data_IF_200147106385
#
_entry.id   IF_200147106385
#
_cell.length_a   1.000
_cell.length_b   1.000
_cell.length_c   1.000
_cell.angle_alpha   90.00
_cell.angle_beta   90.00
_cell.angle_gamma   90.00
#
_symmetry.space_group_name_H-M   'P 1'
#
loop_
_entity.id
_entity.type
_entity.pdbx_description
1 polymer ?
#
# COMPACT_ATOMS: atom_id res chain seq x y z
N UNK A 1 -0.67 -2.05 -4.04
CA UNK A 1 0.00 -0.79 -3.07
C UNK A 1 -0.58 -0.53 -1.74
N UNK A 2 -0.43 -0.65 -0.76
CA UNK A 2 -0.82 0.19 0.35
C UNK A 2 -0.40 1.22 0.63
N UNK A 3 -0.75 2.50 1.37
CA UNK A 3 -0.10 3.69 1.51
C UNK A 3 -0.95 4.05 3.66
N UNK A 4 0.27 4.46 4.30
CA UNK A 4 -0.39 4.74 5.24
C UNK A 4 0.44 5.96 5.64
N UNK A 5 -0.11 7.09 6.70
CA UNK A 5 0.58 8.21 6.69
C UNK A 5 -0.60 8.81 7.73
N UNK A 6 0.52 10.16 8.76
CA UNK A 6 -0.27 10.96 9.05
C UNK A 6 -0.31 10.20 10.96
N UNK A 7 -1.25 10.85 11.59
CA UNK A 7 -0.67 10.69 13.23
C UNK A 7 -1.12 9.22 13.60
N UNK A 8 -2.19 9.07 12.75
CA UNK A 8 -2.61 7.27 13.28
C UNK A 8 -1.78 6.19 12.95
N UNK A 9 -0.77 6.48 12.12
CA UNK A 9 0.69 6.07 11.86
C UNK A 9 1.50 5.93 12.97
N UNK A 10 1.70 7.57 13.48
CA UNK A 10 2.44 7.84 14.09
C UNK A 10 2.20 7.26 15.78
N UNK A 11 0.89 7.14 16.07
CA UNK A 11 0.48 6.49 17.38
C UNK A 11 0.69 4.96 17.39
N UNK A 12 0.57 4.45 16.13
CA UNK A 12 0.88 2.51 16.27
C UNK A 12 2.55 2.66 16.45
N UNK A 13 3.41 3.43 15.61
CA UNK A 13 4.71 3.61 15.65
C UNK A 13 5.55 3.66 17.34
N UNK A 14 4.94 4.94 18.32
CA UNK A 14 5.28 4.96 18.99
C UNK A 14 4.29 3.76 20.03
N UNK A 15 3.57 3.56 20.27
CA UNK A 15 3.43 2.00 20.70
C UNK A 15 4.00 1.05 20.76
N UNK A 16 4.60 0.72 19.42
CA UNK A 16 5.22 -0.50 18.90
C UNK A 16 6.21 0.01 19.80
N UNK A 17 7.29 1.09 20.05
CA UNK A 17 8.46 1.17 20.71
C UNK A 17 8.38 1.16 21.65
N UNK A 18 7.30 1.65 22.54
CA UNK A 18 7.55 1.83 23.94
C UNK A 18 7.13 0.39 24.37
N UNK A 19 6.90 -0.60 24.12
CA UNK A 19 6.00 -1.73 24.32
C UNK A 19 6.95 -3.17 23.76
N UNK A 20 8.03 -2.52 23.12
CA UNK A 20 9.16 -3.46 21.98
C UNK A 20 8.48 -4.69 21.45
N UNK A 21 7.05 -4.21 20.05
CA UNK A 21 6.21 -5.66 20.03
C UNK A 21 6.09 -4.90 18.38
N UNK A 22 6.20 -5.53 17.40
CA UNK A 22 6.03 -5.77 16.31
C UNK A 22 4.37 -5.03 15.56
N UNK A 23 4.66 -4.13 14.80
CA UNK A 23 3.85 -3.48 13.69
C UNK A 23 2.92 -4.60 13.05
N UNK A 24 2.04 -5.04 12.98
CA UNK A 24 0.83 -5.91 12.35
C UNK A 24 0.32 -5.45 11.17
N UNK A 25 0.50 -6.05 10.15
CA UNK A 25 -0.62 -5.88 8.82
C UNK A 25 -1.72 -6.83 9.03
N UNK A 26 -2.88 -5.97 9.20
CA UNK A 26 -4.22 -7.06 9.00
C UNK A 26 -5.15 -6.61 8.22
N UNK A 27 -5.81 -8.01 7.27
CA UNK A 27 -6.46 -7.16 5.97
C UNK A 27 -7.37 -8.47 6.32
N UNK A 28 -9.12 -7.90 6.51
CA UNK A 28 -9.59 -8.60 6.76
C UNK A 28 -10.75 -7.75 6.37
N UNK A 29 -11.97 -7.19 6.73
CA UNK A 29 -12.75 -6.64 6.75
C UNK A 29 -12.35 -4.98 5.74
N UNK A 30 -11.55 -4.35 6.77
CA UNK A 30 -10.43 -3.14 6.24
C UNK A 30 -8.78 -3.78 6.09
N UNK A 31 -8.06 -2.28 5.95
CA UNK A 31 -6.61 -2.71 5.84
C UNK A 31 -6.02 -1.79 6.89
N UNK A 32 -5.34 -2.35 7.94
CA UNK A 32 -5.06 -1.53 8.88
C UNK A 32 -3.44 -1.87 9.46
N UNK A 33 -3.24 -1.32 10.16
CA UNK A 33 -2.07 -1.57 11.08
C UNK A 33 -2.02 -1.05 12.17
N UNK A 34 -1.63 -1.79 13.33
CA UNK A 34 -1.61 -1.93 14.83
C UNK A 34 0.10 -2.87 15.33
N UNK A 35 -0.07 -2.43 16.31
CA UNK A 35 0.51 -3.44 17.31
C UNK A 35 0.22 -5.04 17.98
N UNK A 36 1.43 -5.61 17.61
CA UNK A 36 1.26 -6.56 18.32
C UNK A 36 0.10 -7.29 19.43
N UNK A 37 -0.94 -8.09 19.33
CA UNK A 37 -1.67 -7.85 21.09
C UNK A 37 -1.43 -6.04 21.86
N UNK A 38 -1.68 -5.26 20.68
CA UNK A 38 -1.91 -3.85 21.34
C UNK A 38 -2.88 -3.18 22.21
N UNK A 39 -2.61 -2.48 22.67
CA UNK A 39 -3.67 -1.95 24.09
C UNK A 39 -4.94 -1.60 23.46
N UNK A 40 -6.20 -2.38 24.23
CA UNK A 40 -7.35 -2.26 23.76
C UNK A 40 -7.91 -1.14 24.77
N UNK A 41 -8.76 -0.37 24.37
CA UNK A 41 -9.81 0.36 25.27
C UNK A 41 -10.93 -0.66 25.57
N UNK A 42 -11.61 -1.05 27.15
CA UNK A 42 -12.93 -1.57 27.25
C UNK A 42 -13.80 -0.58 26.50
N UNK A 43 -14.70 -1.20 25.48
CA UNK A 43 -15.59 -0.44 25.26
C UNK A 43 -16.92 -0.52 26.39
N UNK A 44 -18.19 0.13 26.00
CA UNK A 44 -19.14 -0.15 27.24
C UNK A 44 -19.54 -1.45 27.12
N UNK A 45 -20.51 -2.02 28.01
CA UNK A 45 -20.64 -3.07 28.03
C UNK A 45 -21.34 -4.23 26.87
N UNK A 46 -20.96 -5.21 26.08
CA UNK A 46 -21.76 -5.72 25.15
C UNK A 46 -21.04 -5.35 23.78
N UNK A 47 -19.82 -4.22 23.81
CA UNK A 47 -19.05 -4.18 22.46
C UNK A 47 -17.77 -4.96 22.56
N UNK A 48 -17.19 -5.13 21.30
CA UNK A 48 -15.84 -6.02 21.42
C UNK A 48 -14.72 -4.66 21.70
N UNK A 49 -13.58 -5.11 22.57
CA UNK A 49 -12.86 -4.16 23.00
C UNK A 49 -11.88 -4.31 21.73
N UNK A 50 -11.86 -2.38 21.71
CA UNK A 50 -11.47 -1.51 20.24
C UNK A 50 -10.03 -1.19 20.57
N UNK A 51 -9.13 -1.70 19.51
CA UNK A 51 -7.88 -1.34 19.70
C UNK A 51 -7.54 0.24 19.97
N UNK A 52 -6.57 0.71 20.69
CA UNK A 52 -6.15 2.02 21.20
C UNK A 52 -5.69 2.40 20.18
N UNK A 53 -4.45 2.13 19.57
CA UNK A 53 -3.87 2.65 18.11
C UNK A 53 -4.36 2.04 16.67
N UNK A 54 -4.81 2.33 15.88
CA UNK A 54 -5.15 2.05 14.39
C UNK A 54 -4.52 2.25 13.46
N UNK A 55 -4.00 2.39 12.38
CA UNK A 55 -3.79 3.10 11.00
C UNK A 55 -4.48 2.23 10.26
N UNK A 56 -5.47 3.12 9.69
CA UNK A 56 -5.89 2.49 7.98
C UNK A 56 -4.88 2.99 6.74
N UNK A 57 -5.22 2.20 5.95
CA UNK A 57 -4.44 2.37 4.74
C UNK A 57 -5.65 3.48 3.97
N UNK A 58 -4.80 4.31 2.90
CA UNK A 58 -5.18 5.64 2.37
C UNK A 58 -6.56 4.73 1.43
N UNK A 59 -7.52 5.93 2.08
CA UNK A 59 -8.85 4.62 1.13
C UNK A 59 -9.84 4.04 1.75
N UNK A 60 -9.37 2.84 3.12
CA UNK A 60 -9.75 1.78 3.60
C UNK A 60 -10.54 2.38 5.06
N UNK A 61 -10.37 3.38 5.41
CA UNK A 61 -11.07 3.74 6.94
C UNK A 61 -12.63 3.94 6.74
N UNK A 62 -12.79 2.73 7.65
CA UNK A 62 -14.52 2.58 7.61
C UNK A 62 -15.48 3.38 7.90
N UNK A 63 -15.14 4.84 8.66
CA UNK A 63 -16.11 5.46 9.27
C UNK A 63 -15.37 6.77 8.30
N UNK A 64 -14.73 6.84 7.67
CA UNK A 64 -13.95 8.11 7.02
C UNK A 64 -13.83 8.51 5.35
N UNK A 65 -13.76 6.86 5.05
CA UNK A 65 -13.31 6.93 3.45
C UNK A 65 -14.87 6.31 2.99
N UNK A 66 -15.54 7.22 1.83
CA UNK A 66 -16.78 6.68 1.42
C UNK A 66 -16.18 5.91 0.35
N UNK A 67 -17.04 4.25 0.27
CA UNK A 67 -16.47 3.27 -0.56
C UNK A 67 -15.09 2.49 -0.24
N UNK A 68 -14.41 2.59 0.79
CA UNK A 68 -13.57 2.00 1.63
C UNK A 68 -14.03 0.11 1.59
N UNK A 69 -15.50 0.01 1.45
CA UNK A 69 -15.63 -1.62 1.44
C UNK A 69 -15.76 -2.28 0.08
N UNK A 70 -15.00 -1.38 -0.67
CA UNK A 70 -15.36 -1.88 -2.37
C UNK A 70 -13.72 -2.03 -2.65
N UNK A 71 -13.15 -0.53 -1.93
CA UNK A 71 -11.43 -0.44 -2.46
C UNK A 71 -10.59 -1.12 -1.66
N UNK A 72 -11.22 -1.66 -0.55
CA UNK A 72 -10.38 -2.98 0.62
C UNK A 72 -9.69 -3.70 -0.04
N UNK A 73 -10.80 -4.82 -0.46
CA UNK A 73 -10.67 -6.05 -1.12
C UNK A 73 -9.99 -6.29 -2.82
N UNK A 74 -10.18 -4.85 -2.99
CA UNK A 74 -9.18 -4.39 -4.50
C UNK A 74 -7.83 -4.34 -4.15
N UNK A 75 -7.57 -4.01 -3.12
CA UNK A 75 -6.11 -3.68 -2.84
C UNK A 75 -5.43 -4.71 -1.97
N UNK A 76 -6.24 -5.77 -1.78
CA UNK A 76 -5.21 -6.93 -1.10
C UNK A 76 -5.90 -8.35 -1.64
N UNK A 77 -6.40 -8.00 -2.92
CA UNK A 77 -6.86 -9.61 -3.85
C UNK A 77 -7.80 -10.25 -3.03
N UNK A 78 -8.67 -9.81 -2.29
CA UNK A 78 -9.89 -10.32 -1.28
C UNK A 78 -8.43 -11.36 0.00
N UNK A 79 -7.19 -10.80 0.37
CA UNK A 79 -6.84 -11.77 0.86
C UNK A 79 -7.08 -11.59 2.46
N UNK A 80 -7.39 -12.53 3.69
CA UNK A 80 -7.61 -12.07 5.01
C UNK A 80 -6.46 -13.25 5.43
N UNK A 81 -5.47 -11.98 6.24
CA UNK A 81 -4.52 -12.37 6.71
C UNK A 81 -4.25 -11.24 7.80
N UNK A 82 -3.27 -11.58 8.83
CA UNK A 82 -2.03 -10.87 9.72
C UNK A 82 -1.44 -11.32 9.64
N UNK A 83 -0.46 -10.03 9.13
CA UNK A 83 1.21 -10.12 9.02
C UNK A 83 2.08 -9.31 9.72
N UNK A 84 3.06 -9.91 10.41
CA UNK A 84 3.83 -8.53 11.17
C UNK A 84 4.61 -7.96 10.08
N UNK A 85 4.76 -6.68 10.14
CA UNK A 85 5.84 -5.81 9.29
C UNK A 85 7.06 -6.08 9.68
N UNK A 86 8.40 -6.12 8.93
CA UNK A 86 9.44 -5.96 9.38
C UNK A 86 10.00 -4.12 9.47
N UNK A 87 10.22 -3.48 10.16
CA UNK A 87 10.33 -2.22 10.40
C UNK A 87 11.68 -2.46 11.29
N UNK A 88 12.74 -1.85 10.99
CA UNK A 88 13.87 -1.41 11.64
C UNK A 88 13.48 -0.28 12.46
N UNK A 89 13.85 0.00 13.56
CA UNK A 89 14.18 1.08 14.95
C UNK A 89 13.99 2.21 14.23
N UNK A 90 15.07 1.90 13.60
CA UNK A 90 15.63 3.57 12.69
C UNK A 90 14.91 4.00 11.75
N UNK A 91 13.95 3.18 10.75
CA UNK A 91 12.90 3.58 9.97
C UNK A 91 11.58 4.18 11.19
N UNK A 92 11.41 3.36 11.87
CA UNK A 92 10.21 3.80 12.72
C UNK A 92 10.97 5.33 13.14
N UNK A 93 11.92 5.58 13.72
CA UNK A 93 12.43 7.09 13.86
C UNK A 93 11.93 7.69 13.52
N UNK A 94 12.57 7.46 11.62
CA UNK A 94 12.36 8.81 10.93
C UNK A 94 11.07 8.67 10.15
N UNK A 95 10.06 7.64 10.75
CA UNK A 95 8.13 8.04 10.33
C UNK A 95 7.86 8.91 11.58
N UNK A 96 8.05 9.04 12.58
CA UNK A 96 8.35 9.51 13.70
C UNK A 96 8.30 11.10 14.12
N UNK A 97 9.27 10.72 13.48
CA UNK A 97 10.26 12.42 13.17
C UNK A 97 10.88 13.35 12.20
N UNK A 98 10.07 12.77 10.50
CA UNK A 98 10.05 13.18 9.47
C UNK A 98 8.66 12.86 8.79
N UNK A 99 8.65 13.73 7.94
CA UNK A 99 7.28 13.58 6.90
C UNK A 99 7.21 12.82 6.36
N UNK A 100 7.78 11.50 6.67
CA UNK A 100 8.05 10.24 5.88
C UNK A 100 6.26 9.48 5.99
N UNK A 101 6.34 8.63 4.32
CA UNK A 101 5.11 8.04 4.50
C UNK A 101 5.41 6.52 4.01
N UNK A 102 4.72 5.49 4.85
CA UNK A 102 5.34 4.14 4.62
C UNK A 102 4.40 3.77 3.37
N UNK A 103 4.89 2.96 2.60
CA UNK A 103 4.35 2.16 1.45
C UNK A 103 4.08 0.97 1.56
N UNK A 104 3.38 -0.13 1.62
CA UNK A 104 3.65 -1.32 1.25
C UNK A 104 3.22 -1.86 -0.41
N UNK A 105 3.86 -2.99 -0.31
CA UNK A 105 3.70 -3.95 -1.64
C UNK A 105 3.39 -5.14 -1.24
N UNK A 106 2.49 -5.52 -1.81
CA UNK A 106 1.88 -6.75 -1.10
C UNK A 106 2.19 -7.88 -2.51
N UNK A 107 3.16 -9.02 -2.18
CA UNK A 107 2.98 -10.05 -3.01
C UNK A 107 2.37 -10.70 -2.50
N UNK A 108 2.31 -12.65 -3.16
CA UNK A 108 1.71 -13.67 -2.83
C UNK A 108 2.56 -14.15 -1.30
N UNK A 109 3.64 -14.10 -1.67
CA UNK A 109 4.59 -14.50 -0.23
C UNK A 109 4.81 -13.39 0.58
N UNK A 110 5.14 -12.14 -0.30
CA UNK A 110 5.85 -11.07 1.06
C UNK A 110 5.43 -10.03 1.11
N UNK A 111 5.70 -8.97 1.89
CA UNK A 111 5.48 -7.69 2.00
C UNK A 111 6.58 -6.72 1.92
N UNK A 112 6.84 -6.23 1.24
CA UNK A 112 7.86 -5.22 0.81
C UNK A 112 7.53 -4.01 1.12
N UNK A 113 8.65 -3.11 1.80
CA UNK A 113 8.21 -2.53 3.03
C UNK A 113 9.31 -1.01 2.21
N UNK A 114 8.39 0.03 1.88
CA UNK A 114 9.22 1.56 1.28
C UNK A 114 8.61 2.70 2.73
N UNK A 115 10.02 3.25 2.89
CA UNK A 115 9.33 4.32 4.06
C UNK A 115 10.51 5.22 3.18
N UNK A 116 10.04 6.43 3.10
CA UNK A 116 10.94 7.82 2.20
C UNK A 116 9.85 8.99 2.45
N UNK A 117 10.62 10.38 2.64
CA UNK A 117 9.94 11.56 2.52
C UNK A 117 9.08 11.83 1.22
N UNK A 118 7.94 12.21 1.81
CA UNK A 118 6.79 12.49 0.71
C UNK A 118 7.33 13.61 -0.51
N UNK A 119 7.55 13.08 -1.40
CA UNK A 119 7.53 13.55 -2.87
C UNK A 119 6.05 14.62 -3.20
N UNK A 120 5.84 15.87 -2.70
CA UNK A 120 4.62 16.21 -3.52
C UNK A 120 4.78 16.91 -4.62
N UNK A 121 3.97 16.04 -5.74
CA UNK A 121 3.50 16.42 -6.83
C UNK A 121 1.90 17.40 -7.36
N UNK A 122 1.96 17.89 -8.26
CA UNK A 122 0.54 18.79 -9.14
C UNK A 122 -0.30 17.81 -9.34
N UNK A 123 -1.78 18.83 -8.96
CA UNK A 123 -2.83 17.52 -9.29
C UNK A 123 -2.78 16.98 -10.61
N UNK A 124 -2.37 18.09 -11.36
CA UNK A 124 -2.24 17.46 -13.17
C UNK A 124 -1.02 16.25 -13.11
N UNK A 125 0.06 16.44 -12.80
CA UNK A 125 1.21 15.77 -12.07
C UNK A 125 0.44 14.22 -11.55
N UNK A 126 -0.19 14.27 -11.10
CA UNK A 126 -0.70 12.72 -10.24
C UNK A 126 -1.47 12.36 -10.82
N UNK A 127 -2.31 12.64 -11.51
CA UNK A 127 -3.30 12.56 -12.67
C UNK A 127 -2.06 11.59 -13.88
N UNK A 128 -1.46 12.20 -14.68
CA UNK A 128 -0.35 12.15 -15.24
C UNK A 128 -0.04 10.93 -15.25
N UNK A 129 0.84 10.74 -14.06
CA UNK A 129 1.13 9.44 -13.01
C UNK A 129 0.54 8.33 -12.94
N UNK A 130 -1.00 8.46 -12.67
CA UNK A 130 -1.99 7.11 -12.36
C UNK A 130 -2.29 7.19 -14.01
N UNK A 131 -2.32 8.16 -15.17
CA UNK A 131 -2.66 7.48 -16.71
C UNK A 131 -1.02 6.73 -16.93
N UNK A 132 -0.53 6.99 -16.73
CA UNK A 132 1.17 6.31 -16.62
C UNK A 132 1.03 4.80 -16.31
N UNK A 133 1.12 4.64 -15.34
CA UNK A 133 0.80 3.44 -13.96
C UNK A 133 -0.55 2.82 -14.81
N UNK A 134 -1.66 3.72 -15.94
CA UNK A 134 -2.34 2.64 -16.13
C UNK A 134 -1.86 2.16 -17.60
N UNK A 135 -1.82 3.15 -18.29
CA UNK A 135 -1.48 2.77 -20.04
C UNK A 135 -0.30 1.54 -19.58
N UNK A 136 0.68 1.81 -18.91
CA UNK A 136 1.52 0.97 -18.60
C UNK A 136 1.07 -0.42 -18.16
N UNK A 137 0.24 -0.58 -17.44
CA UNK A 137 -0.55 -2.22 -17.64
C UNK A 137 -1.26 -2.57 -18.26
N UNK A 138 -1.36 -1.78 -19.46
CA UNK A 138 -2.54 -2.37 -20.07
C UNK A 138 -1.94 -2.08 -21.17
N UNK A 139 -1.77 -0.90 -22.28
CA UNK A 139 -1.78 -0.57 -23.54
C UNK A 139 -0.06 -1.04 -23.79
N UNK A 140 1.05 -1.01 -23.29
CA UNK A 140 2.26 -1.34 -22.89
C UNK A 140 2.15 -3.00 -22.92
N UNK A 141 1.70 -3.61 -21.74
CA UNK A 141 1.67 -4.38 -21.81
C UNK A 141 0.97 -5.32 -23.19
N UNK A 142 0.08 -5.10 -23.22
CA UNK A 142 -0.80 -5.78 -24.48
C UNK A 142 0.44 -5.39 -25.72
N UNK A 143 1.14 -4.79 -26.14
CA UNK A 143 2.19 -4.38 -27.52
C UNK A 143 3.09 -5.10 -27.52
N UNK A 144 3.80 -5.76 -25.99
CA UNK A 144 4.64 -6.70 -26.32
C UNK A 144 4.62 -7.73 -26.59
N UNK A 145 5.25 -8.21 -28.23
CA UNK A 145 5.20 -9.37 -28.72
C UNK A 145 5.93 -10.87 -28.67
N UNK A 146 7.39 -10.03 -27.60
CA UNK A 146 8.20 -11.27 -27.25
C UNK A 146 9.03 -11.21 -25.78
N UNK A 147 9.43 -12.21 -25.87
CA UNK A 147 10.05 -12.27 -24.50
C UNK A 147 11.18 -11.39 -24.13
N UNK A 148 12.04 -10.56 -25.08
CA UNK A 148 12.94 -9.28 -24.94
C UNK A 148 11.77 -7.97 -24.60
N UNK A 149 10.73 -7.84 -25.28
CA UNK A 149 9.81 -7.13 -24.85
C UNK A 149 9.13 -6.96 -23.38
N UNK A 150 8.70 -7.76 -23.01
CA UNK A 150 8.10 -8.54 -21.88
C UNK A 150 9.29 -7.87 -20.44
N UNK A 151 10.32 -8.47 -20.73
CA UNK A 151 11.59 -8.48 -19.90
C UNK A 151 11.87 -6.74 -19.92
N UNK A 152 12.08 -6.07 -20.84
CA UNK A 152 12.23 -4.72 -20.53
C UNK A 152 11.10 -4.01 -20.23
N UNK A 153 9.49 -4.25 -20.73
CA UNK A 153 8.42 -3.63 -19.85
C UNK A 153 8.34 -4.00 -18.63
N UNK A 154 8.33 -5.12 -18.06
CA UNK A 154 8.57 -5.56 -16.62
C UNK A 154 9.62 -4.54 -16.17
N UNK A 155 10.93 -4.38 -16.32
CA UNK A 155 11.67 -3.62 -15.77
C UNK A 155 11.20 -1.94 -15.77
N UNK A 156 10.94 -1.88 -16.96
CA UNK A 156 10.34 -0.13 -16.59
C UNK A 156 9.13 -0.26 -15.90
N UNK A 157 8.00 -0.89 -15.94
CA UNK A 157 6.64 -1.07 -14.80
C UNK A 157 7.73 -1.69 -12.95
N UNK A 158 8.38 -1.84 -12.66
CA UNK A 158 9.04 -1.96 -11.94
C UNK A 158 9.51 -0.46 -11.36
N UNK A 159 10.47 -0.31 -12.33
CA UNK A 159 10.73 1.15 -12.40
C UNK A 159 10.30 2.12 -11.93
N UNK A 160 8.93 2.34 -12.87
CA UNK A 160 7.87 2.85 -12.48
C UNK A 160 7.14 3.21 -11.03
N UNK A 161 6.89 1.61 -10.34
CA UNK A 161 6.36 1.19 -9.38
C UNK A 161 7.15 2.16 -8.23
N UNK A 162 8.33 2.11 -8.47
CA UNK A 162 9.58 2.18 -7.28
C UNK A 162 8.97 3.31 -6.77
N UNK A 163 9.29 4.53 -8.10
CA UNK A 163 9.32 6.32 -8.61
C UNK A 163 7.63 6.59 -7.89
N UNK A 164 6.66 6.10 -7.92
CA UNK A 164 5.56 6.54 -6.98
C UNK A 164 5.37 6.11 -5.89
N UNK A 165 6.27 5.29 -5.21
CA UNK A 165 6.07 5.17 -3.70
C UNK A 165 5.91 5.97 -2.77
N UNK A 166 6.79 7.19 -3.00
CA UNK A 166 6.68 8.52 -2.47
C UNK A 166 5.67 10.01 -2.56
N UNK A 167 5.11 9.30 -3.89
CA UNK A 167 4.65 10.43 -4.16
C UNK A 167 3.28 10.57 -3.35
N UNK A 168 2.87 11.42 -3.62
CA UNK A 168 1.76 12.52 -2.48
C UNK A 168 0.98 13.72 -3.22
N UNK A 169 -0.23 13.97 -3.26
CA UNK A 169 -0.88 15.06 -3.98
C UNK A 169 -1.91 16.11 -2.61
N UNK A 170 -1.74 16.78 -1.96
CA UNK A 170 -2.29 17.54 -1.21
C UNK A 170 -3.46 17.66 -1.78
N UNK A 171 -3.74 17.95 -2.94
CA UNK A 171 -5.30 18.71 -3.64
C UNK A 171 -5.88 17.70 -4.56
N UNK A 172 -5.48 16.51 -4.14
CA UNK A 172 -5.98 15.60 -4.93
C UNK A 172 -7.64 14.82 -4.32
N UNK A 173 -8.50 14.55 -4.94
CA UNK A 173 -9.81 14.33 -4.11
C UNK A 173 -9.71 12.58 -3.97
N UNK A 174 -10.23 12.43 -2.82
CA UNK A 174 -10.65 10.54 -2.62
C UNK A 174 -10.47 10.27 -3.68
N UNK A 175 -11.83 10.60 -4.63
CA UNK A 175 -11.34 9.25 -6.01
C UNK A 175 -10.40 9.78 -6.91
N UNK A 176 -9.02 10.68 -6.97
CA UNK A 176 -8.23 10.60 -7.48
C UNK A 176 -7.02 9.85 -6.61
N UNK A 177 -6.87 9.75 -5.43
CA UNK A 177 -6.19 8.78 -4.30
C UNK A 177 -6.81 6.84 -5.36
N UNK A 178 -8.02 6.95 -5.05
CA UNK A 178 -8.43 5.96 -5.11
C UNK A 178 -7.97 5.13 -6.70
N UNK A 179 -8.28 5.76 -7.80
CA UNK A 179 -8.01 5.87 -9.07
C UNK A 179 -6.32 5.34 -9.06
N UNK A 180 -5.44 6.30 -8.70
CA UNK A 180 -4.10 6.11 -8.49
C UNK A 180 -3.45 4.95 -7.97
N UNK A 181 -3.87 4.65 -6.65
CA UNK A 181 -3.91 3.15 -5.55
C UNK A 181 -4.50 1.81 -6.70
N UNK A 182 -5.36 1.86 -7.28
CA UNK A 182 -6.09 0.89 -8.36
C UNK A 182 -4.65 0.44 -9.23
N UNK A 183 -4.34 1.99 -10.18
CA UNK A 183 -3.57 1.86 -11.01
C UNK A 183 -2.30 1.00 -10.83
N UNK A 184 -1.63 1.79 -9.27
CA UNK A 184 -0.31 1.10 -9.03
C UNK A 184 -0.84 -0.48 -8.48
N UNK A 185 -1.58 -1.32 -8.32
CA UNK A 185 -2.35 -2.45 -8.08
C UNK A 185 -2.16 -3.43 -8.96
N UNK A 186 -2.65 -2.78 -10.58
CA UNK A 186 -2.97 -3.57 -11.36
C UNK A 186 -1.68 -3.66 -12.44
N UNK A 187 -0.66 -2.75 -11.82
CA UNK A 187 0.71 -2.56 -12.36
C UNK A 187 1.38 -3.59 -12.11
N UNK A 188 1.36 -3.41 -10.79
CA UNK A 188 2.11 -4.72 -9.74
C UNK A 188 1.63 -5.83 -10.36
N UNK A 189 -0.11 -6.12 -10.21
CA UNK A 189 -0.23 -7.73 -10.66
C UNK A 189 0.07 -8.22 -11.60
N UNK A 190 0.39 -6.98 -13.45
CA UNK A 190 0.74 -7.33 -14.34
C UNK A 190 2.07 -7.57 -14.31
N UNK A 191 3.10 -6.81 -13.42
CA UNK A 191 4.76 -7.43 -13.67
C UNK A 191 4.52 -8.97 -13.01
N UNK A 192 3.87 -9.39 -11.68
CA UNK A 192 3.69 -10.67 -11.32
C UNK A 192 3.36 -11.90 -12.26
N UNK A 193 2.87 -11.69 -13.42
CA UNK A 193 2.59 -12.65 -14.58
C UNK A 193 3.41 -12.62 -15.79
N UNK A 194 4.60 -12.06 -14.85
CA UNK A 194 6.11 -11.66 -16.07
C UNK A 194 7.16 -12.07 -15.37
N UNK A 195 7.99 -12.98 -15.60
CA UNK A 195 9.33 -12.96 -14.97
C UNK A 195 10.64 -12.23 -15.15
N UNK A 196 11.18 -13.24 -13.98
CA UNK A 196 12.50 -11.41 -14.62
C UNK A 196 13.24 -11.47 -16.11
N UNK A 197 13.13 -12.90 -16.85
CA UNK A 197 13.65 -13.56 -17.71
C UNK A 197 12.25 -12.75 -18.68
N UNK A 198 10.91 -12.28 -18.65
CA UNK A 198 10.43 -11.83 -19.63
C UNK A 198 9.47 -12.87 -19.97
N UNK A 199 9.11 -14.50 -19.57
CA UNK A 199 8.43 -15.55 -19.62
C UNK A 199 6.88 -14.82 -19.12
N UNK A 200 6.00 -15.54 -19.17
CA UNK A 200 4.42 -14.65 -18.99
C UNK A 200 4.71 -16.35 -17.59
N UNK A 201 4.12 -15.96 -16.58
CA UNK A 201 3.93 -16.69 -15.76
C UNK A 201 2.23 -16.95 -15.42
N UNK A 202 1.57 -17.99 -15.53
CA UNK A 202 0.37 -18.79 -15.13
C UNK A 202 0.10 -18.10 -13.74
N UNK A 203 -0.03 -17.33 -13.31
CA UNK A 203 -0.91 -16.92 -12.13
C UNK A 203 -1.84 -17.96 -11.63
N UNK A 204 -1.71 -18.98 -10.90
CA UNK A 204 -2.82 -19.70 -10.25
C UNK A 204 -3.86 -19.08 -9.85
N UNK A 205 -5.01 -19.01 -10.48
CA UNK A 205 -6.52 -18.42 -10.45
C UNK A 205 -6.96 -18.79 -8.84
#
# INVERSE_FOLDING_TARGET
MLRFHGKDLKAVLTESLSNDRPVVLTCDVTVSLSVQDGERFRSAPGREDQLRHQAFADGCHPDRDQGWATLAPVLVDNAVFTKPLVLTEGRIWDMLTKNHQLTLRLSENDIAVYSGEKRYVTLAGYRDLTDRLHVTATGYFAACSSRSELKYWRMTALRLLEDVHPVACRHARPADHCRFLIAAHNLQRRTECVSSDGALLLLSA
#
